data_IF_473965523486
#
_entry.id   IF_473965523486
#
_cell.length_a   1.000
_cell.length_b   1.000
_cell.length_c   1.000
_cell.angle_alpha   90.00
_cell.angle_beta   90.00
_cell.angle_gamma   90.00
#
_symmetry.space_group_name_H-M   'P 1'
#
loop_
_entity.id
_entity.type
_entity.pdbx_description
1 polymer ?
#
# COMPACT_ATOMS: atom_id res chain seq x y z
N UNK A 1 -6.96 -21.60 -22.92
CA UNK A 1 -5.42 -20.90 -23.09
C UNK A 1 -5.27 -20.31 -21.34
N UNK A 2 -4.14 -20.89 -21.13
CA UNK A 2 -4.07 -20.18 -19.31
C UNK A 2 -3.50 -18.92 -18.75
N UNK A 3 -3.86 -18.11 -19.93
CA UNK A 3 -3.57 -16.94 -19.79
C UNK A 3 -4.97 -15.85 -20.11
N UNK A 4 -4.98 -14.81 -19.81
CA UNK A 4 -6.46 -13.82 -20.23
C UNK A 4 -6.13 -12.61 -19.90
N UNK A 5 -6.92 -11.69 -20.78
CA UNK A 5 -6.84 -10.06 -20.62
C UNK A 5 -7.84 -9.93 -19.86
N UNK A 6 -7.61 -8.95 -18.47
CA UNK A 6 -8.53 -8.08 -17.65
C UNK A 6 -9.30 -7.25 -18.36
N UNK A 7 -10.34 -7.20 -19.08
CA UNK A 7 -11.01 -6.21 -19.84
C UNK A 7 -11.77 -5.39 -18.62
N UNK A 8 -11.45 -4.01 -18.79
CA UNK A 8 -12.00 -3.39 -17.79
C UNK A 8 -12.39 -2.17 -18.50
N UNK A 9 -13.68 -1.24 -18.20
CA UNK A 9 -14.39 0.00 -18.43
C UNK A 9 -13.54 1.10 -17.02
N UNK A 10 -13.78 2.01 -17.64
CA UNK A 10 -13.04 2.89 -16.56
C UNK A 10 -13.83 3.06 -14.90
N UNK A 11 -13.16 3.29 -13.94
CA UNK A 11 -13.63 2.43 -12.57
C UNK A 11 -14.02 1.31 -12.36
N UNK A 12 -13.35 0.06 -13.24
CA UNK A 12 -13.18 -1.04 -12.35
C UNK A 12 -11.69 -1.45 -11.75
N UNK A 13 -11.77 -2.57 -11.29
CA UNK A 13 -10.33 -3.17 -10.35
C UNK A 13 -10.28 -4.82 -10.51
N UNK A 14 -9.28 -5.16 -11.31
CA UNK A 14 -8.79 -6.07 -10.92
C UNK A 14 -7.71 -6.63 -9.24
N UNK A 15 -8.00 -7.39 -8.68
CA UNK A 15 -7.40 -8.06 -7.41
C UNK A 15 -6.22 -9.19 -7.78
N UNK A 16 -5.14 -9.32 -7.48
CA UNK A 16 -4.41 -10.30 -7.73
C UNK A 16 -3.47 -10.33 -6.68
N UNK A 17 -3.19 -12.27 -6.24
CA UNK A 17 -2.11 -12.17 -5.42
C UNK A 17 -0.62 -11.84 -6.02
N UNK A 18 0.82 -11.66 -5.00
CA UNK A 18 1.56 -11.74 -5.53
C UNK A 18 2.30 -13.15 -6.09
N UNK A 19 1.49 -14.15 -6.21
CA UNK A 19 1.67 -15.38 -6.77
C UNK A 19 0.93 -15.71 -8.30
N UNK A 20 -0.12 -14.74 -8.39
CA UNK A 20 -0.35 -14.60 -9.79
C UNK A 20 0.33 -14.24 -10.91
N UNK A 21 0.31 -15.51 -11.51
CA UNK A 21 1.13 -15.07 -13.11
C UNK A 21 0.33 -13.97 -13.62
N UNK A 22 1.20 -12.58 -13.80
CA UNK A 22 0.59 -11.35 -14.35
C UNK A 22 1.60 -10.31 -15.81
N UNK A 23 0.83 -9.96 -16.16
CA UNK A 23 2.21 -8.56 -17.26
C UNK A 23 1.17 -7.83 -17.68
N UNK A 24 1.94 -7.09 -18.20
CA UNK A 24 1.19 -5.87 -19.28
C UNK A 24 0.99 -6.63 -20.26
N UNK A 25 -0.30 -6.27 -21.53
CA UNK A 25 0.26 -6.60 -22.70
C UNK A 25 0.54 -5.30 -23.43
N UNK A 26 0.78 -6.17 -24.69
CA UNK A 26 0.84 -5.08 -25.98
C UNK A 26 -0.17 -4.25 -26.32
N UNK A 27 -0.52 -3.17 -26.51
CA UNK A 27 -1.24 -2.11 -26.42
C UNK A 27 -1.22 -1.87 -28.12
N UNK A 28 -1.69 -2.28 -28.94
CA UNK A 28 -2.10 -2.07 -30.54
C UNK A 28 -3.28 -0.90 -30.81
N UNK A 29 -4.20 -0.03 -29.46
CA UNK A 29 -4.71 0.50 -29.71
C UNK A 29 -4.41 1.87 -30.23
N UNK A 30 -3.41 2.39 -30.80
CA UNK A 30 -2.66 3.59 -30.83
C UNK A 30 -2.93 4.89 -30.23
N UNK A 31 -3.72 4.39 -28.52
CA UNK A 31 -4.00 5.12 -27.55
C UNK A 31 -3.35 4.88 -26.28
N UNK A 32 -3.24 6.15 -25.32
CA UNK A 32 -2.33 5.70 -24.31
C UNK A 32 -3.40 5.05 -23.34
N UNK A 33 -2.99 3.93 -22.49
CA UNK A 33 -3.90 3.51 -21.72
C UNK A 33 -3.20 3.57 -20.31
N UNK A 34 -3.95 4.00 -19.52
CA UNK A 34 -3.66 4.61 -17.66
C UNK A 34 -4.90 3.55 -16.86
N UNK A 35 -3.73 3.69 -15.66
CA UNK A 35 -4.39 2.70 -14.58
C UNK A 35 -3.43 3.31 -13.67
N UNK A 36 -3.95 2.92 -12.25
CA UNK A 36 -3.49 3.03 -11.00
C UNK A 36 -3.23 1.69 -10.23
N UNK A 37 -2.26 1.42 -9.78
CA UNK A 37 -1.70 0.42 -9.12
C UNK A 37 -1.56 0.83 -7.66
N UNK A 38 -2.20 0.07 -7.01
CA UNK A 38 -2.12 -0.10 -5.20
C UNK A 38 -1.86 -1.08 -4.92
N UNK A 39 -0.42 -1.85 -4.21
CA UNK A 39 -0.27 -2.60 -3.79
C UNK A 39 -0.14 -2.72 -2.43
N UNK A 40 -0.26 -4.06 -1.35
CA UNK A 40 -0.68 -4.05 0.27
C UNK A 40 0.53 -5.12 0.27
N UNK A 41 1.07 -4.85 1.02
CA UNK A 41 1.97 -5.92 1.82
C UNK A 41 1.98 -5.69 3.49
N UNK A 42 2.24 -7.32 3.75
CA UNK A 42 2.42 -7.21 5.51
C UNK A 42 3.52 -6.13 6.44
N UNK A 43 2.31 -5.82 7.59
CA UNK A 43 3.64 -4.92 7.80
C UNK A 43 4.73 -5.47 8.46
N UNK A 44 4.97 -6.46 8.45
CA UNK A 44 6.62 -6.87 8.69
C UNK A 44 7.12 -7.04 7.51
N UNK A 45 6.93 -6.51 6.31
CA UNK A 45 7.64 -5.94 4.95
C UNK A 45 7.91 -4.65 4.55
N UNK A 46 8.76 -3.79 4.16
CA UNK A 46 9.51 -2.98 3.63
C UNK A 46 8.43 -2.69 2.21
N UNK A 47 7.31 -1.51 2.64
CA UNK A 47 7.30 -1.29 1.28
C UNK A 47 7.86 -0.47 -0.04
N UNK A 48 7.73 0.04 -0.97
CA UNK A 48 8.02 -0.10 -2.29
C UNK A 48 8.31 1.67 -2.48
N UNK A 49 7.70 2.36 -1.86
CA UNK A 49 7.30 3.67 -1.97
C UNK A 49 7.68 3.90 -0.41
N UNK A 50 8.24 4.65 0.07
CA UNK A 50 8.55 5.37 1.81
C UNK A 50 7.99 6.15 1.89
N UNK A 51 6.45 6.42 2.61
CA UNK A 51 5.32 7.67 2.66
C UNK A 51 5.62 8.58 3.84
N UNK A 52 6.85 7.98 4.90
CA UNK A 52 7.24 8.84 5.84
C UNK A 52 7.85 10.00 5.60
N UNK A 53 8.78 9.90 4.13
CA UNK A 53 9.30 10.83 3.46
C UNK A 53 8.84 11.30 2.43
N UNK A 54 7.89 10.56 1.94
CA UNK A 54 7.31 11.24 0.64
C UNK A 54 5.77 11.85 1.24
N UNK A 55 5.10 11.76 2.07
CA UNK A 55 3.97 12.84 2.49
C UNK A 55 4.38 13.34 3.87
N UNK A 56 3.68 14.88 3.35
CA UNK A 56 3.72 15.94 4.38
C UNK A 56 2.89 15.28 5.67
N UNK A 57 3.68 15.45 6.59
CA UNK A 57 2.60 14.91 7.70
C UNK A 57 1.30 15.54 8.06
N UNK A 58 1.21 17.09 7.33
CA UNK A 58 -0.16 17.73 7.56
C UNK A 58 -0.99 17.29 6.56
N UNK A 59 -0.69 16.44 5.76
CA UNK A 59 -1.35 15.35 4.79
C UNK A 59 -2.14 14.50 5.30
N UNK A 60 -0.91 13.89 6.04
CA UNK A 60 -1.08 12.61 6.56
C UNK A 60 -2.69 12.87 7.95
N UNK A 61 -2.28 13.87 8.96
CA UNK A 61 -3.10 13.88 9.54
C UNK A 61 -4.88 14.32 9.11
N UNK A 62 -4.94 14.59 7.74
CA UNK A 62 -6.45 14.84 7.40
C UNK A 62 -6.91 13.60 6.64
N UNK A 63 -6.09 12.39 6.50
CA UNK A 63 -6.60 11.46 6.10
C UNK A 63 -7.17 10.34 7.11
N UNK A 64 -8.35 9.99 6.81
CA UNK A 64 -9.14 8.48 7.65
C UNK A 64 -7.77 7.83 8.47
N UNK A 65 -8.06 7.05 9.75
CA UNK A 65 -7.30 6.48 10.52
C UNK A 65 -6.34 5.39 9.57
N UNK A 66 -7.31 4.80 8.82
CA UNK A 66 -7.13 3.36 8.28
C UNK A 66 -5.67 4.03 7.47
N UNK A 67 -6.19 4.98 6.22
CA UNK A 67 -5.10 5.51 5.35
C UNK A 67 -4.00 5.80 5.97
N UNK A 68 -3.86 6.81 7.19
CA UNK A 68 -2.83 7.05 7.67
C UNK A 68 -1.85 5.66 8.21
N UNK A 69 -2.19 4.42 8.70
CA UNK A 69 -1.91 3.14 9.13
C UNK A 69 -1.26 2.30 7.84
N UNK A 70 -1.85 2.68 6.24
CA UNK A 70 -1.26 2.33 5.66
C UNK A 70 0.04 2.58 5.05
N UNK A 71 0.10 4.09 5.21
CA UNK A 71 1.04 4.97 4.91
C UNK A 71 2.72 4.82 6.00
N UNK A 72 2.06 3.89 7.10
CA UNK A 72 3.01 3.51 8.07
C UNK A 72 3.14 4.28 9.39
N UNK A 73 2.07 4.87 9.55
CA UNK A 73 1.86 5.50 10.76
C UNK A 73 1.02 4.35 11.81
N UNK A 74 1.36 3.44 11.65
CA UNK A 74 1.04 2.32 13.05
C UNK A 74 2.33 1.20 12.98
N UNK A 75 2.37 1.10 14.45
CA UNK A 75 3.39 0.03 14.68
C UNK A 75 2.45 -1.64 14.34
N UNK A 76 3.42 -2.70 14.00
CA UNK A 76 3.29 -3.95 14.07
C UNK A 76 3.32 -4.81 15.09
N UNK A 77 2.55 -5.33 15.42
CA UNK A 77 3.05 -6.44 16.30
C UNK A 77 3.03 -8.15 15.82
N UNK A 78 3.64 -8.98 15.76
CA UNK A 78 4.03 -10.08 15.24
C UNK A 78 3.82 -11.35 16.13
N UNK A 79 3.09 -10.50 17.35
CA UNK A 79 3.01 -11.38 18.61
C UNK A 79 1.70 -11.00 19.10
N UNK A 80 0.87 -11.92 19.90
CA UNK A 80 -0.52 -11.76 20.65
C UNK A 80 0.24 -11.45 22.11
N UNK A 81 0.98 -11.02 22.50
CA UNK A 81 1.88 -11.21 23.97
C UNK A 81 2.88 -9.76 24.07
N UNK A 82 3.01 -8.77 22.93
CA UNK A 82 3.38 -7.75 23.09
C UNK A 82 5.20 -8.11 23.01
N UNK A 83 5.81 -7.77 21.83
CA UNK A 83 7.18 -8.03 21.77
C UNK A 83 7.54 -7.99 20.51
N UNK A 84 6.88 -8.69 19.31
CA UNK A 84 7.03 -8.61 18.05
C UNK A 84 6.89 -7.27 16.81
N UNK A 85 7.18 -6.18 18.01
CA UNK A 85 6.68 -4.87 17.59
C UNK A 85 7.88 -4.32 16.56
N UNK A 86 7.04 -3.51 15.58
CA UNK A 86 8.38 -3.42 14.28
C UNK A 86 7.36 -1.89 14.43
N UNK A 87 8.06 -0.85 13.11
CA UNK A 87 7.66 0.50 12.79
C UNK A 87 7.63 1.06 13.77
N UNK A 88 8.27 1.22 15.07
CA UNK A 88 7.99 1.90 15.98
C UNK A 88 8.64 3.30 16.04
N UNK A 89 7.93 4.32 16.62
CA UNK A 89 8.58 5.40 17.15
C UNK A 89 8.96 6.14 18.06
N UNK A 90 10.46 6.35 18.51
CA UNK A 90 10.73 6.56 19.94
C UNK A 90 10.55 5.61 20.74
N UNK A 91 10.68 4.46 20.14
CA UNK A 91 10.04 3.21 21.27
C UNK A 91 8.70 3.07 21.53
N UNK A 92 7.82 3.94 20.72
CA UNK A 92 6.41 3.71 20.66
C UNK A 92 5.51 3.81 19.19
N UNK A 93 4.60 4.58 19.75
CA UNK A 93 3.54 4.53 18.31
C UNK A 93 3.74 5.61 17.60
N UNK A 94 3.94 5.35 16.06
CA UNK A 94 4.31 6.46 14.99
C UNK A 94 2.84 7.20 14.90
N UNK A 95 1.72 7.21 15.87
CA UNK A 95 0.51 7.98 15.47
C UNK A 95 1.15 9.24 16.25
N UNK A 96 2.25 9.03 17.42
CA UNK A 96 2.58 10.48 17.91
C UNK A 96 2.68 11.58 17.30
N UNK A 97 3.46 10.97 15.81
CA UNK A 97 3.87 12.31 15.01
C UNK A 97 2.56 12.93 14.59
N UNK A 98 1.55 12.38 14.53
CA UNK A 98 0.31 12.90 13.98
C UNK A 98 -0.77 14.04 15.01
N UNK A 99 -0.16 13.26 16.22
CA UNK A 99 -0.95 14.43 17.27
C UNK A 99 -0.38 16.06 17.98
N UNK A 100 0.85 15.85 17.36
CA UNK A 100 1.91 17.07 16.76
C UNK A 100 1.07 17.92 16.48
#
# INVERSE_FOLDING_TARGET
GEITQAVMPAGSAAIFTGQCLHGGGTNTSGKVRRGLSVSFCHGWLVPVENSWLGVPLERVRQLPERAQELLGYAAYDGTSMGGGMINMYEVGSPKALLES
#
